data_IF_446477406634
#
_entry.id   IF_446477406634
#
_cell.length_a   1.000
_cell.length_b   1.000
_cell.length_c   1.000
_cell.angle_alpha   90.00
_cell.angle_beta   90.00
_cell.angle_gamma   90.00
#
_symmetry.space_group_name_H-M   'P 1'
#
loop_
_entity.id
_entity.type
_entity.pdbx_description
1 polymer ?
#
# COMPACT_ATOMS: atom_id res chain seq x y z
N UNK A 1 6.84 -18.45 11.33
CA UNK A 1 6.45 -17.43 11.56
C UNK A 1 7.26 -16.20 11.70
N UNK A 2 8.43 -16.44 12.80
CA UNK A 2 9.47 -15.73 12.92
C UNK A 2 10.48 -15.39 12.17
N UNK A 3 10.53 -16.71 11.35
CA UNK A 3 11.85 -17.04 10.17
C UNK A 3 11.40 -15.84 9.31
N UNK A 4 10.13 -15.05 8.62
CA UNK A 4 10.24 -14.37 7.47
C UNK A 4 10.67 -12.59 7.97
N UNK A 5 11.09 -12.36 6.88
CA UNK A 5 11.87 -11.34 6.97
C UNK A 5 10.86 -9.65 7.23
N UNK A 6 12.11 -9.22 8.48
CA UNK A 6 11.18 -8.18 9.49
C UNK A 6 10.01 -8.79 10.18
N UNK A 7 10.04 -10.04 10.62
CA UNK A 7 9.70 -10.39 12.02
C UNK A 7 10.74 -10.47 13.21
N UNK A 8 10.44 -10.02 14.20
CA UNK A 8 10.67 -9.70 15.42
C UNK A 8 10.91 -11.05 15.91
N UNK A 9 12.06 -11.32 16.74
CA UNK A 9 12.36 -12.32 17.71
C UNK A 9 13.16 -13.82 16.99
N UNK A 10 13.18 -13.28 15.66
CA UNK A 10 14.00 -15.43 15.37
C UNK A 10 15.39 -15.23 16.12
N UNK A 11 16.07 -14.43 16.13
CA UNK A 11 17.34 -14.82 16.96
C UNK A 11 17.17 -14.86 18.62
N UNK A 12 16.31 -13.84 18.97
CA UNK A 12 16.25 -14.80 20.54
C UNK A 12 15.40 -16.13 20.62
N UNK A 13 14.52 -16.32 20.14
CA UNK A 13 13.73 -17.81 19.44
C UNK A 13 15.21 -18.87 19.83
N UNK A 14 16.24 -18.51 18.66
CA UNK A 14 17.16 -19.49 18.48
C UNK A 14 17.96 -19.58 19.81
N UNK A 15 18.56 -18.23 20.42
CA UNK A 15 19.55 -18.30 21.32
C UNK A 15 19.06 -19.22 22.49
N UNK A 16 17.84 -18.57 22.93
CA UNK A 16 16.83 -19.20 24.09
C UNK A 16 16.86 -20.67 24.09
N UNK A 17 16.42 -21.22 22.75
CA UNK A 17 16.45 -22.69 22.71
C UNK A 17 17.60 -23.02 22.71
N UNK A 18 18.99 -22.91 22.08
CA UNK A 18 20.24 -23.19 22.82
C UNK A 18 20.67 -23.23 23.93
N UNK A 19 20.06 -22.25 24.34
CA UNK A 19 20.32 -21.95 26.27
C UNK A 19 19.72 -23.14 26.42
N UNK A 20 18.20 -23.44 26.48
CA UNK A 20 17.55 -24.59 27.10
C UNK A 20 18.00 -25.61 27.11
N UNK A 21 18.50 -26.21 25.82
CA UNK A 21 19.15 -27.20 25.62
C UNK A 21 20.29 -27.43 25.94
N UNK A 22 21.55 -26.37 26.16
CA UNK A 22 22.71 -27.15 26.93
C UNK A 22 22.27 -27.09 28.98
N UNK A 23 20.82 -26.40 29.21
CA UNK A 23 20.80 -26.58 30.87
C UNK A 23 20.16 -27.96 30.81
N UNK A 24 19.03 -28.29 29.46
CA UNK A 24 18.53 -29.83 29.81
C UNK A 24 19.37 -31.14 29.59
N UNK A 25 20.69 -30.61 28.98
CA UNK A 25 21.33 -31.65 28.57
C UNK A 25 22.56 -32.28 30.00
N UNK A 26 22.17 -31.50 31.11
CA UNK A 26 22.65 -32.24 32.50
C UNK A 26 22.08 -33.74 33.09
N UNK A 27 23.17 -34.25 32.90
CA UNK A 27 22.19 -35.81 33.54
C UNK A 27 21.95 -35.91 34.82
N UNK A 28 22.66 -35.08 35.83
CA UNK A 28 22.10 -35.54 36.91
C UNK A 28 21.61 -33.97 38.07
N UNK A 29 20.78 -33.83 38.89
CA UNK A 29 19.71 -32.90 39.69
C UNK A 29 20.60 -31.96 40.35
N UNK A 30 22.02 -32.01 41.18
CA UNK A 30 22.69 -31.11 41.26
C UNK A 30 23.40 -30.55 40.27
N UNK A 31 23.76 -31.03 39.49
CA UNK A 31 24.37 -30.32 37.84
C UNK A 31 23.40 -29.43 37.84
N UNK A 32 22.00 -29.77 37.40
CA UNK A 32 21.11 -28.64 36.86
C UNK A 32 20.51 -27.82 38.16
N UNK A 33 20.40 -27.75 39.02
CA UNK A 33 20.06 -26.71 39.94
C UNK A 33 21.24 -26.17 40.19
N UNK A 34 22.80 -26.50 40.22
CA UNK A 34 24.01 -25.86 39.95
C UNK A 34 23.90 -24.64 39.19
N UNK A 35 23.60 -25.01 38.03
CA UNK A 35 23.61 -24.26 36.72
C UNK A 35 22.48 -23.24 36.66
N UNK A 36 21.22 -23.77 36.87
CA UNK A 36 19.99 -22.33 36.67
C UNK A 36 20.34 -21.32 38.13
N UNK A 37 20.94 -22.08 39.17
CA UNK A 37 21.21 -20.80 40.04
C UNK A 37 22.46 -20.33 39.57
N UNK A 38 23.16 -20.31 38.98
CA UNK A 38 24.57 -19.82 38.33
C UNK A 38 24.22 -18.73 36.82
N UNK A 39 22.91 -19.19 36.46
CA UNK A 39 22.41 -18.77 34.96
C UNK A 39 20.96 -17.71 35.36
N UNK A 40 20.72 -17.49 36.86
CA UNK A 40 18.96 -17.36 36.85
C UNK A 40 18.98 -15.97 36.35
N UNK A 41 19.98 -14.82 36.44
CA UNK A 41 19.51 -13.88 35.25
C UNK A 41 19.37 -14.04 34.43
N UNK A 42 19.69 -14.80 33.47
CA UNK A 42 19.59 -15.83 31.72
C UNK A 42 18.54 -16.49 31.80
N UNK A 43 18.32 -16.85 32.90
CA UNK A 43 17.06 -17.59 33.36
C UNK A 43 15.62 -16.67 33.19
N UNK A 44 15.97 -15.51 33.96
CA UNK A 44 14.66 -14.61 34.16
C UNK A 44 14.45 -13.88 32.81
N UNK A 45 15.55 -13.50 32.07
CA UNK A 45 15.65 -12.85 30.68
C UNK A 45 15.17 -13.66 29.32
N UNK A 46 15.48 -15.07 29.74
CA UNK A 46 14.22 -16.06 28.65
C UNK A 46 13.23 -16.03 29.34
N UNK A 47 12.60 -16.11 30.39
CA UNK A 47 11.26 -15.26 30.44
C UNK A 47 10.45 -14.37 30.43
N UNK A 48 11.03 -13.08 30.69
CA UNK A 48 10.49 -12.18 30.27
C UNK A 48 10.52 -11.81 28.40
N UNK A 49 11.61 -12.52 27.72
CA UNK A 49 11.80 -12.70 26.25
C UNK A 49 10.32 -13.46 26.13
N UNK A 50 9.93 -14.50 26.41
CA UNK A 50 9.01 -15.43 25.94
C UNK A 50 7.63 -14.95 26.33
N UNK A 51 7.54 -14.23 27.57
CA UNK A 51 6.67 -13.24 27.93
C UNK A 51 6.13 -12.15 26.82
N UNK A 52 6.91 -11.43 26.35
CA UNK A 52 6.66 -10.54 25.31
C UNK A 52 5.89 -11.81 24.13
N UNK A 53 7.16 -12.59 23.63
CA UNK A 53 6.89 -13.55 22.35
C UNK A 53 5.70 -13.65 22.23
N UNK A 54 5.12 -14.22 23.34
CA UNK A 54 3.58 -14.85 23.81
C UNK A 54 2.42 -13.86 23.57
N UNK A 55 2.88 -12.51 24.27
CA UNK A 55 1.72 -11.46 24.08
C UNK A 55 2.15 -11.31 22.03
N UNK A 56 3.00 -11.32 21.61
CA UNK A 56 3.20 -10.56 20.39
C UNK A 56 2.34 -11.33 19.39
N UNK A 57 2.71 -12.35 19.31
CA UNK A 57 2.71 -13.35 18.05
C UNK A 57 1.25 -13.50 18.12
N UNK A 58 0.36 -13.71 19.23
CA UNK A 58 -1.34 -13.75 19.09
C UNK A 58 -2.34 -12.55 19.09
N UNK A 59 -1.37 -11.92 19.36
CA UNK A 59 -2.22 -10.51 19.81
C UNK A 59 -2.21 -9.52 18.63
N UNK A 60 -1.21 -8.98 18.25
CA UNK A 60 -0.14 -7.93 17.60
C UNK A 60 1.01 -8.43 16.38
N UNK A 61 0.44 -9.63 16.01
CA UNK A 61 1.09 -10.35 14.61
C UNK A 61 0.58 -9.42 13.36
N UNK A 62 -1.06 -9.86 13.57
CA UNK A 62 -1.97 -9.16 12.27
C UNK A 62 -1.99 -7.56 12.55
N UNK A 63 -1.56 -6.62 13.26
CA UNK A 63 -1.14 -5.81 13.12
C UNK A 63 0.43 -5.34 12.34
N UNK A 64 1.60 -6.43 12.76
CA UNK A 64 2.61 -6.09 12.31
C UNK A 64 2.55 -6.59 11.16
N UNK A 65 1.75 -7.28 10.27
CA UNK A 65 1.74 -7.89 8.99
C UNK A 65 1.02 -6.14 8.24
N UNK A 66 0.04 -6.17 8.77
CA UNK A 66 -0.18 -4.77 8.03
C UNK A 66 0.49 -3.54 8.27
N UNK A 67 1.37 -3.56 8.74
CA UNK A 67 2.19 -2.39 8.55
C UNK A 67 3.71 -2.39 8.23
N UNK A 68 4.08 -3.95 7.61
CA UNK A 68 4.76 -4.08 6.88
C UNK A 68 4.48 -4.10 5.40
N UNK A 69 3.23 -4.28 4.52
CA UNK A 69 2.53 -4.18 3.94
C UNK A 69 2.02 -2.45 3.64
N UNK A 70 1.72 -1.98 4.47
CA UNK A 70 1.69 -0.44 4.22
C UNK A 70 2.52 0.06 3.99
N UNK A 71 3.88 0.36 4.96
CA UNK A 71 5.26 0.67 4.80
C UNK A 71 5.62 0.50 2.99
N UNK A 72 5.33 -0.94 2.40
CA UNK A 72 5.98 -1.40 1.01
C UNK A 72 4.58 -0.26 0.33
N UNK A 73 3.42 -0.19 0.87
CA UNK A 73 2.42 0.68 -0.55
C UNK A 73 2.95 2.05 -0.40
N UNK A 74 3.52 2.40 0.59
CA UNK A 74 3.75 3.89 0.88
C UNK A 74 5.19 4.39 0.04
N UNK A 75 6.21 3.40 -0.20
CA UNK A 75 7.12 3.70 -1.11
C UNK A 75 7.32 3.89 -2.22
N UNK A 76 6.09 3.03 -3.09
CA UNK A 76 5.53 3.37 -4.24
C UNK A 76 5.04 4.96 -4.44
N UNK A 77 5.49 5.44 -3.39
CA UNK A 77 4.68 7.47 -3.52
C UNK A 77 6.06 7.86 -2.83
N UNK A 78 7.22 7.34 -2.60
CA UNK A 78 8.16 7.86 -1.75
C UNK A 78 8.60 9.59 -2.07
N UNK A 79 8.50 9.78 -3.44
CA UNK A 79 9.25 10.65 -3.83
C UNK A 79 7.75 11.83 -3.42
N UNK A 80 6.74 11.86 -3.57
CA UNK A 80 5.72 12.73 -3.06
C UNK A 80 5.64 12.82 -1.15
N UNK A 81 5.86 11.81 -0.78
CA UNK A 81 5.99 12.00 1.00
C UNK A 81 7.06 12.58 0.98
N UNK A 82 8.32 12.62 0.29
CA UNK A 82 9.78 13.31 0.92
C UNK A 82 9.31 14.59 0.26
N UNK A 83 8.20 15.49 -0.49
CA UNK A 83 8.07 17.20 -0.24
C UNK A 83 7.25 17.47 0.99
N UNK A 84 7.08 16.16 2.11
CA UNK A 84 6.52 17.11 3.51
C UNK A 84 7.25 16.43 4.26
N UNK A 85 8.60 17.11 4.79
CA UNK A 85 9.37 16.95 6.29
C UNK A 85 9.13 16.15 7.45
N UNK A 86 7.65 16.85 7.97
CA UNK A 86 6.97 15.96 8.52
C UNK A 86 6.54 14.59 8.27
N UNK A 87 6.32 14.25 7.17
CA UNK A 87 5.54 13.37 7.20
C UNK A 87 6.52 12.16 7.00
N UNK A 88 8.10 12.42 5.95
CA UNK A 88 9.06 11.46 5.96
C UNK A 88 9.37 11.58 7.04
N UNK A 89 9.96 12.18 7.97
CA UNK A 89 10.31 11.80 9.47
C UNK A 89 9.31 10.98 10.05
N UNK A 90 7.79 10.72 10.16
CA UNK A 90 6.77 9.80 10.39
C UNK A 90 7.60 8.54 9.68
N UNK A 91 7.22 8.53 8.54
CA UNK A 91 7.87 7.11 7.71
C UNK A 91 9.35 6.49 8.08
N UNK A 92 9.91 7.74 7.95
CA UNK A 92 11.41 6.94 8.68
C UNK A 92 11.13 6.27 9.61
N UNK A 93 10.59 7.30 10.89
CA UNK A 93 10.56 6.60 11.95
C UNK A 93 9.70 5.33 12.08
N UNK A 94 8.62 5.49 11.42
CA UNK A 94 8.12 3.39 11.18
C UNK A 94 9.01 2.47 10.75
N UNK A 95 10.18 3.00 9.73
CA UNK A 95 10.71 2.12 9.14
C UNK A 95 11.69 1.98 10.21
N UNK A 96 12.05 2.69 10.88
CA UNK A 96 13.38 2.32 11.97
C UNK A 96 12.23 1.27 13.18
N UNK A 97 11.16 1.64 13.40
CA UNK A 97 10.10 0.42 13.87
C UNK A 97 10.29 -0.79 13.83
N UNK A 98 9.81 -0.94 12.04
CA UNK A 98 9.82 -2.14 11.16
C UNK A 98 11.32 -3.08 11.31
N UNK A 99 12.66 -2.03 11.88
CA UNK A 99 13.67 -3.03 11.62
C UNK A 99 14.13 -2.95 12.80
N UNK A 100 13.30 -2.42 14.01
CA UNK A 100 13.93 -2.96 15.02
C UNK A 100 14.06 -4.16 15.55
N UNK A 101 15.12 -5.07 16.68
CA UNK A 101 15.24 -6.11 16.54
C UNK A 101 13.89 -6.41 18.22
N UNK A 102 13.52 -5.55 18.75
CA UNK A 102 12.93 -5.77 19.87
C UNK A 102 11.77 -4.87 19.59
N UNK A 103 10.43 -4.54 18.89
CA UNK A 103 9.66 -3.73 18.44
C UNK A 103 8.50 -3.27 19.24
N UNK A 104 8.46 -4.74 20.30
CA UNK A 104 7.00 -4.58 21.07
C UNK A 104 6.86 -3.78 21.96
N UNK A 105 7.44 -2.72 22.64
CA UNK A 105 7.19 -1.76 23.53
C UNK A 105 6.51 0.05 22.14
N UNK A 106 7.31 -0.51 21.23
CA UNK A 106 7.04 0.93 20.34
C UNK A 106 5.77 0.82 19.32
N UNK A 107 4.86 -0.45 19.68
CA UNK A 107 3.98 -1.02 18.47
C UNK A 107 2.68 -0.16 19.01
N UNK A 108 2.25 0.96 19.45
CA UNK A 108 1.56 1.75 20.00
C UNK A 108 2.00 3.05 19.55
N UNK A 109 3.39 3.46 19.30
CA UNK A 109 4.09 4.15 18.68
C UNK A 109 3.30 4.19 17.06
N UNK A 110 3.98 3.37 16.47
CA UNK A 110 3.55 2.30 15.14
C UNK A 110 2.12 2.58 14.84
N UNK A 111 1.26 2.47 15.28
CA UNK A 111 0.16 2.59 15.21
C UNK A 111 -0.44 3.95 15.09
N UNK A 112 0.13 5.03 15.74
CA UNK A 112 -0.30 6.34 15.45
C UNK A 112 0.36 6.61 14.38
N UNK A 113 1.69 6.42 14.13
CA UNK A 113 2.50 7.07 13.26
C UNK A 113 1.64 6.47 11.73
N UNK A 114 1.47 4.89 11.62
CA UNK A 114 0.74 4.58 10.77
C UNK A 114 -0.17 5.37 9.71
N UNK A 115 -1.60 5.32 10.79
CA UNK A 115 -2.27 6.57 10.83
C UNK A 115 -2.18 8.05 10.15
N UNK A 116 -1.43 8.48 10.61
CA UNK A 116 -0.58 9.74 10.11
C UNK A 116 -0.26 9.87 8.52
N UNK A 117 1.07 8.56 8.81
CA UNK A 117 1.25 8.76 6.69
C UNK A 117 0.36 7.81 5.94
N UNK A 118 -0.36 6.72 6.38
CA UNK A 118 -1.53 6.50 5.50
C UNK A 118 -2.37 7.43 5.27
N UNK A 119 -3.14 8.50 6.06
CA UNK A 119 -3.77 9.71 5.77
C UNK A 119 -3.07 10.22 4.71
N UNK A 120 -1.40 10.54 4.71
CA UNK A 120 -1.15 11.48 4.10
C UNK A 120 -0.89 10.78 2.60
N UNK A 121 -0.46 9.46 2.86
CA UNK A 121 -0.53 9.08 1.64
C UNK A 121 -2.00 8.75 0.27
N UNK A 122 -2.97 8.73 1.22
CA UNK A 122 -4.40 8.48 0.60
C UNK A 122 -4.35 9.90 -0.51
N UNK A 123 -4.07 11.18 0.51
CA UNK A 123 -4.46 12.09 0.04
C UNK A 123 -3.55 12.37 -1.18
N UNK A 124 -2.41 11.91 -1.34
CA UNK A 124 -1.12 11.68 -2.43
C UNK A 124 -2.34 10.34 -3.46
N UNK A 125 -2.73 9.89 -3.67
CA UNK A 125 -3.36 8.93 -4.15
C UNK A 125 -4.86 9.52 -4.84
N UNK A 126 -5.47 10.42 -3.99
CA UNK A 126 -6.68 11.44 -4.51
C UNK A 126 -6.21 12.39 -5.42
N UNK A 127 -4.98 12.75 -5.00
CA UNK A 127 -4.99 14.07 -6.12
C UNK A 127 -4.11 13.93 -7.57
N UNK A 128 -3.23 12.62 -6.99
CA UNK A 128 -3.24 11.76 -8.14
C UNK A 128 -4.13 11.45 -9.32
N UNK A 129 -4.70 10.81 -8.51
CA UNK A 129 -6.17 10.29 -9.16
C UNK A 129 -7.40 11.19 -9.95
N UNK A 130 -7.21 12.70 -9.37
CA UNK A 130 -8.10 13.57 -9.56
C UNK A 130 -7.01 14.25 -10.90
N UNK A 131 -5.92 14.29 -11.12
CA UNK A 131 -5.30 15.40 -12.15
C UNK A 131 -5.42 14.14 -12.97
N UNK A 132 -5.10 12.66 -13.46
CA UNK A 132 -5.53 11.56 -14.04
C UNK A 132 -6.89 11.82 -14.79
N UNK A 133 -7.81 12.26 -13.86
CA UNK A 133 -8.83 11.79 -14.78
C UNK A 133 -9.48 13.24 -14.97
N UNK A 134 -8.79 14.54 -14.60
CA UNK A 134 -8.81 15.73 -15.46
C UNK A 134 -8.27 15.53 -16.80
N UNK A 135 -6.76 14.92 -16.76
CA UNK A 135 -6.69 14.68 -18.32
C UNK A 135 -7.41 14.11 -19.13
N UNK A 136 -7.55 12.79 -18.51
CA UNK A 136 -8.98 11.80 -19.39
C UNK A 136 -9.68 12.69 -19.83
N UNK A 137 -10.87 13.30 -19.21
CA UNK A 137 -11.40 14.23 -19.49
C UNK A 137 -11.48 15.70 -20.82
N UNK A 138 -10.29 16.21 -20.86
CA UNK A 138 -9.58 16.98 -21.54
C UNK A 138 -9.37 16.09 -22.99
N UNK A 139 -8.74 14.91 -23.19
CA UNK A 139 -8.56 13.88 -24.15
C UNK A 139 -9.61 14.28 -24.68
N UNK A 140 -10.95 13.86 -24.04
CA UNK A 140 -12.03 13.12 -24.24
C UNK A 140 -13.03 14.44 -25.15
N UNK A 141 -12.58 15.93 -24.24
CA UNK A 141 -12.96 17.14 -24.90
C UNK A 141 -12.34 17.05 -26.18
N UNK A 142 -11.29 17.01 -26.48
CA UNK A 142 -9.99 17.12 -27.77
C UNK A 142 -10.92 16.30 -28.80
N UNK A 143 -11.47 14.81 -28.37
CA UNK A 143 -12.18 14.24 -29.76
C UNK A 143 -13.50 15.11 -29.64
N UNK A 144 -13.72 15.48 -28.89
CA UNK A 144 -15.34 16.54 -29.08
C UNK A 144 -15.52 17.36 -30.37
N UNK A 145 -14.34 17.96 -29.99
CA UNK A 145 -13.67 18.85 -30.43
C UNK A 145 -13.47 18.18 -32.05
N UNK A 146 -12.84 17.61 -32.52
CA UNK A 146 -12.49 16.80 -33.48
C UNK A 146 -13.49 16.48 -34.35
N UNK A 147 -14.33 15.70 -33.43
CA UNK A 147 -15.88 15.26 -34.12
C UNK A 147 -16.39 16.39 -34.61
N UNK A 148 -16.71 17.72 -34.25
CA UNK A 148 -17.61 18.71 -34.51
C UNK A 148 -16.75 18.89 -35.93
N UNK A 149 -15.62 19.31 -35.92
CA UNK A 149 -15.12 19.86 -37.61
C UNK A 149 -15.00 18.84 -38.28
N UNK A 150 -14.95 17.51 -38.21
CA UNK A 150 -15.31 16.32 -39.20
C UNK A 150 -16.69 16.63 -39.41
N UNK A 151 -17.66 16.70 -39.09
CA UNK A 151 -19.35 16.90 -39.26
C UNK A 151 -19.78 18.27 -40.04
N UNK A 152 -18.85 18.86 -39.32
CA UNK A 152 -19.15 20.23 -40.97
C UNK A 152 -18.18 20.25 -41.79
N UNK A 153 -16.80 19.59 -42.15
CA UNK A 153 -16.78 18.71 -43.39
C UNK A 153 -17.35 18.09 -44.38
N UNK A 154 -18.12 17.31 -43.68
CA UNK A 154 -19.18 15.68 -44.16
C UNK A 154 -20.44 15.87 -44.74
N UNK A 155 -20.59 17.46 -44.40
CA UNK A 155 -22.29 17.35 -44.00
C UNK A 155 -23.24 16.77 -43.29
N UNK A 156 -22.39 16.31 -42.24
CA UNK A 156 -23.32 14.84 -41.71
C UNK A 156 -24.35 14.78 -41.29
N UNK A 157 -25.34 13.73 -41.46
CA UNK A 157 -26.79 14.44 -40.55
C UNK A 157 -26.87 14.95 -39.35
N UNK A 158 -28.14 15.48 -39.35
CA UNK A 158 -28.21 15.79 -37.84
C UNK A 158 -28.61 14.91 -36.65
N UNK A 159 -29.07 13.75 -36.68
CA UNK A 159 -29.14 12.79 -35.96
C UNK A 159 -27.93 11.94 -35.85
N UNK A 160 -27.18 11.23 -36.69
CA UNK A 160 -26.02 11.19 -36.19
C UNK A 160 -24.52 11.75 -35.28
N UNK A 161 -24.54 13.31 -35.80
CA UNK A 161 -24.16 14.27 -34.95
C UNK A 161 -24.72 13.88 -33.67
N UNK A 162 -26.11 14.58 -33.00
CA UNK A 162 -26.19 14.22 -31.64
C UNK A 162 -26.30 12.61 -31.47
N UNK A 163 -26.04 11.74 -31.99
CA UNK A 163 -25.71 10.08 -31.40
C UNK A 163 -24.50 9.93 -31.09
N UNK A 164 -23.34 10.48 -31.66
CA UNK A 164 -22.00 10.45 -31.65
C UNK A 164 -21.52 11.45 -30.78
N UNK A 165 -22.08 12.78 -30.40
CA UNK A 165 -21.47 13.77 -29.51
C UNK A 165 -22.10 13.18 -28.46
N UNK A 166 -23.46 12.56 -28.27
CA UNK A 166 -24.14 11.82 -26.80
C UNK A 166 -23.67 11.11 -26.15
N UNK A 167 -22.37 10.09 -26.86
CA UNK A 167 -22.16 8.94 -26.40
C UNK A 167 -20.55 9.82 -25.81
N UNK A 168 -19.80 10.46 -26.55
CA UNK A 168 -18.79 11.17 -26.08
C UNK A 168 -18.82 11.65 -24.96
N UNK A 169 -20.07 12.80 -24.81
CA UNK A 169 -20.40 13.29 -23.75
C UNK A 169 -20.79 12.59 -22.04
N UNK A 170 -21.79 11.46 -22.69
CA UNK A 170 -21.92 10.34 -21.52
C UNK A 170 -20.60 9.81 -21.28
N UNK A 171 -19.49 9.46 -21.97
CA UNK A 171 -18.24 8.89 -21.74
C UNK A 171 -17.80 9.63 -20.37
N UNK A 172 -17.50 10.91 -20.85
CA UNK A 172 -16.48 12.24 -20.28
C UNK A 172 -17.62 12.69 -18.63
N UNK A 173 -18.55 12.15 -18.81
CA UNK A 173 -19.41 12.48 -17.10
C UNK A 173 -19.17 11.00 -16.74
N UNK A 174 -19.30 9.70 -17.05
CA UNK A 174 -18.75 8.65 -16.55
C UNK A 174 -17.50 8.62 -16.26
N UNK A 175 -16.37 9.27 -16.76
CA UNK A 175 -15.01 9.63 -16.32
C UNK A 175 -15.03 10.58 -15.33
N UNK A 176 -15.78 11.42 -15.39
CA UNK A 176 -15.82 12.30 -14.15
C UNK A 176 -16.57 11.67 -12.43
N UNK A 177 -16.78 10.45 -12.75
CA UNK A 177 -17.50 9.65 -11.37
C UNK A 177 -16.38 8.53 -10.88
N UNK A 178 -15.34 8.38 -11.86
CA UNK A 178 -14.44 7.10 -11.68
C UNK A 178 -13.37 7.24 -10.31
N UNK A 179 -13.14 6.53 -9.63
CA UNK A 179 -12.24 6.49 -8.36
C UNK A 179 -11.10 6.47 -8.03
N UNK A 180 -10.70 5.38 -9.30
CA UNK A 180 -9.19 5.03 -9.48
C UNK A 180 -9.12 4.88 -10.60
N UNK A 181 -7.70 5.13 -10.92
CA UNK A 181 -6.84 5.26 -11.88
C UNK A 181 -7.10 3.87 -13.66
N UNK A 182 -7.55 2.96 -12.67
CA UNK A 182 -7.44 1.65 -13.54
C UNK A 182 -8.87 1.65 -14.47
N UNK A 183 -10.02 2.23 -13.13
CA UNK A 183 -10.94 2.32 -14.03
C UNK A 183 -11.26 3.50 -15.07
N UNK A 184 -10.49 4.55 -14.44
CA UNK A 184 -9.76 6.01 -15.48
C UNK A 184 -9.79 5.27 -17.03
N UNK A 185 -8.31 4.61 -16.53
CA UNK A 185 -7.89 4.41 -17.88
C UNK A 185 -8.79 3.23 -18.81
N UNK A 186 -9.31 1.92 -18.03
CA UNK A 186 -10.53 1.17 -19.29
C UNK A 186 -11.46 2.17 -20.00
N UNK A 187 -12.12 3.23 -19.11
CA UNK A 187 -13.17 4.29 -19.93
C UNK A 187 -12.79 5.21 -21.13
N UNK A 188 -11.73 5.40 -20.32
CA UNK A 188 -10.75 6.27 -21.53
C UNK A 188 -10.30 5.73 -22.39
N UNK A 189 -9.67 4.02 -23.05
CA UNK A 189 -9.39 3.12 -23.57
C UNK A 189 -10.77 3.10 -24.57
N UNK A 190 -12.04 2.34 -23.88
CA UNK A 190 -13.10 2.17 -24.54
C UNK A 190 -13.79 3.15 -25.26
N UNK A 191 -13.01 4.82 -24.83
CA UNK A 191 -13.77 6.02 -25.62
C UNK A 191 -12.77 6.60 -26.91
N UNK A 192 -11.73 6.09 -26.82
CA UNK A 192 -10.73 6.17 -27.54
C UNK A 192 -11.00 5.21 -28.72
N UNK A 193 -11.50 3.76 -28.96
CA UNK A 193 -11.59 2.90 -29.31
C UNK A 193 -13.34 3.35 -30.22
N UNK A 194 -13.87 3.75 -29.32
CA UNK A 194 -15.23 4.40 -29.90
C UNK A 194 -14.97 5.35 -30.94
N UNK A 195 -14.20 6.69 -30.90
CA UNK A 195 -13.99 7.72 -31.15
C UNK A 195 -13.31 6.75 -32.37
N UNK A 196 -12.69 6.05 -32.93
CA UNK A 196 -11.94 5.59 -33.89
C UNK A 196 -12.90 5.02 -34.91
N UNK A 197 -14.25 3.99 -33.80
CA UNK A 197 -15.37 3.38 -34.57
C UNK A 197 -16.21 4.75 -35.31
N UNK A 198 -16.41 5.70 -34.66
CA UNK A 198 -17.35 7.04 -35.72
C UNK A 198 -16.52 7.31 -36.73
N UNK A 199 -15.15 8.32 -36.36
CA UNK A 199 -14.32 8.57 -37.74
C UNK A 199 -14.05 7.49 -38.93
N UNK A 200 -14.17 6.03 -38.52
CA UNK A 200 -14.42 5.19 -39.50
C UNK A 200 -16.04 5.34 -40.73
N UNK A 201 -16.55 5.22 -39.39
CA UNK A 201 -18.12 5.34 -40.12
C UNK A 201 -18.28 6.56 -40.67
N UNK A 202 -17.70 7.98 -40.56
CA UNK A 202 -17.71 8.91 -40.96
C UNK A 202 -16.92 8.91 -42.58
N UNK A 203 -16.31 8.31 -42.63
CA UNK A 203 -15.47 8.12 -44.01
C UNK A 203 -16.39 7.09 -44.74
N UNK A 204 -16.73 6.66 -44.37
CA UNK A 204 -17.84 5.27 -45.45
C UNK A 204 -19.30 6.61 -45.62
N UNK A 205 -19.68 7.67 -45.33
CA UNK A 205 -20.72 8.10 -45.65
C UNK A 205 -20.00 9.09 -47.02
#
# INVERSE_FOLDING_TARGET
TAQKPFYPGKEKINGHLQSLKMLLARQDSYSLIYTCYNEKEKIAEIAGDVKLLSTFYPRQVKFWKLLIKSIEDFRVNITEIKKNSEILSKFNRLTQILTSPSPYILLTEAEELLKKVKKHNDLIIQKATEAHRMKAMSKVEVMIKKLVNLFNHYNTDQAMRNTFLYALRNAKKRLSYSKNIKGIDLLLCDTEDMFDDFIEELKEE
#
